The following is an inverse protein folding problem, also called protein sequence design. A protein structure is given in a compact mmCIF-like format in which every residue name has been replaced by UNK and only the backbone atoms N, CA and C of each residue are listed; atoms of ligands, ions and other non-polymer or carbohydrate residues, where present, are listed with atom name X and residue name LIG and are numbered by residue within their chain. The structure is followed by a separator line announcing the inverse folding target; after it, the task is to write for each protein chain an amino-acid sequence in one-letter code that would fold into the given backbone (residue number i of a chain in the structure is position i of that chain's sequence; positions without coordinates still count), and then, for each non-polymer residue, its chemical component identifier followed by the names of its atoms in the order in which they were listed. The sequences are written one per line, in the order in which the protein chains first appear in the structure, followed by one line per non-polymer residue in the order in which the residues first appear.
data_IF_879198593339
#
_entry.id   IF_879198593339
#
_cell.length_a   1.000
_cell.length_b   1.000
_cell.length_c   1.000
_cell.angle_alpha   90.00
_cell.angle_beta   90.00
_cell.angle_gamma   90.00
#
_symmetry.space_group_name_H-M   'P 1'
#
loop_
_entity.id
_entity.type
_entity.pdbx_description
1 polymer ?
#
# COMPACT_ATOMS: atom_id res chain seq x y z
N UNK A 1 -18.13 -2.02 19.86
CA UNK A 1 -18.09 -1.49 18.94
C UNK A 1 -17.56 0.02 18.52
N UNK A 2 -16.73 -0.10 18.54
CA UNK A 2 -15.81 1.41 17.97
C UNK A 2 -16.17 2.25 17.80
N UNK A 3 -17.80 2.40 16.64
CA UNK A 3 -18.67 3.51 16.35
C UNK A 3 -19.47 3.96 17.63
N UNK A 4 -19.45 3.76 18.75
CA UNK A 4 -19.93 4.26 20.27
C UNK A 4 -18.76 5.15 20.43
N UNK A 5 -17.66 5.04 20.51
CA UNK A 5 -16.74 5.78 20.95
C UNK A 5 -16.34 7.07 20.00
N UNK A 6 -16.27 6.95 18.67
CA UNK A 6 -16.01 7.86 17.91
C UNK A 6 -16.45 7.78 16.46
N UNK A 7 -16.94 8.89 15.62
CA UNK A 7 -17.18 8.63 14.31
C UNK A 7 -16.62 8.57 13.37
N UNK A 8 -16.66 6.68 13.11
CA UNK A 8 -16.19 6.14 11.60
C UNK A 8 -16.62 6.77 10.37
N UNK A 9 -16.12 7.94 9.67
CA UNK A 9 -16.39 8.52 8.38
C UNK A 9 -15.87 7.29 7.33
N UNK A 10 -14.68 6.78 7.42
CA UNK A 10 -14.16 6.19 6.17
C UNK A 10 -14.04 4.71 6.68
N UNK A 11 -13.31 4.06 5.61
CA UNK A 11 -12.83 2.69 5.89
C UNK A 11 -11.21 2.57 4.45
N UNK A 12 -10.72 1.84 5.10
CA UNK A 12 -9.77 1.42 4.40
C UNK A 12 -9.45 0.27 4.43
N UNK A 13 -9.04 -0.54 2.99
CA UNK A 13 -8.81 -2.04 2.81
C UNK A 13 -7.18 -2.43 3.68
N UNK A 14 -7.01 -3.18 4.53
CA UNK A 14 -5.79 -3.70 4.53
C UNK A 14 -5.31 -4.86 3.66
N UNK A 15 -4.05 -4.95 2.71
CA UNK A 15 -3.69 -6.25 2.05
C UNK A 15 -3.75 -7.40 3.03
N UNK A 16 -3.33 -8.23 3.02
CA UNK A 16 -2.90 -9.52 3.27
C UNK A 16 -1.99 -10.38 2.10
N UNK A 17 -1.13 -10.43 1.77
CA UNK A 17 -0.40 -10.92 0.88
C UNK A 17 -0.36 -12.57 0.39
N UNK A 18 -0.94 -13.16 1.78
CA UNK A 18 -1.30 -14.75 1.25
C UNK A 18 -2.48 -15.36 0.85
N UNK A 19 -3.58 -14.21 0.83
CA UNK A 19 -4.87 -14.32 0.16
C UNK A 19 -4.88 -13.67 -1.52
N UNK A 20 -5.25 -14.86 -2.10
CA UNK A 20 -5.81 -14.37 -3.35
C UNK A 20 -6.67 -13.48 -3.46
N UNK A 21 -7.39 -13.62 -2.77
CA UNK A 21 -8.66 -12.87 -3.00
C UNK A 21 -8.02 -11.25 -2.55
N UNK A 22 -8.62 -10.19 -3.35
CA UNK A 22 -8.08 -8.99 -3.12
C UNK A 22 -9.25 -8.39 -2.14
N UNK A 23 -9.19 -7.62 -1.00
CA UNK A 23 -9.59 -7.11 -0.15
C UNK A 23 -10.58 -6.10 -0.64
N UNK A 24 -10.94 -5.60 -1.36
CA UNK A 24 -11.66 -4.68 -2.17
C UNK A 24 -12.82 -5.07 -2.66
N UNK A 25 -12.86 -6.40 -3.16
CA UNK A 25 -13.90 -7.25 -3.86
C UNK A 25 -15.03 -7.05 -3.11
N UNK A 26 -14.88 -7.20 -1.96
CA UNK A 26 -16.05 -7.33 -0.38
C UNK A 26 -16.80 -6.07 -1.22
N UNK A 27 -16.51 -4.94 -2.08
CA UNK A 27 -17.26 -3.95 -2.55
C UNK A 27 -17.93 -4.44 -3.67
N UNK A 28 -17.97 -5.32 -4.50
CA UNK A 28 -18.40 -5.61 -5.76
C UNK A 28 -19.88 -6.18 -4.63
N UNK A 29 -20.11 -6.95 -3.33
CA UNK A 29 -21.29 -7.71 -3.14
C UNK A 29 -21.75 -6.74 -2.09
N UNK A 30 -21.20 -5.47 -1.51
CA UNK A 30 -21.80 -4.66 -0.35
C UNK A 30 -21.88 -3.28 -0.67
N UNK A 31 -22.22 -2.31 -0.23
CA UNK A 31 -22.30 -0.98 -0.42
C UNK A 31 -22.23 -0.60 0.93
N UNK A 32 -20.96 0.02 0.93
CA UNK A 32 -20.28 0.78 2.19
C UNK A 32 -21.21 1.95 2.81
N UNK A 33 -21.91 2.64 1.90
CA UNK A 33 -22.51 3.96 1.61
C UNK A 33 -23.65 4.00 2.75
N UNK A 34 -24.55 2.35 2.77
CA UNK A 34 -25.11 2.12 3.13
C UNK A 34 -25.15 1.73 4.77
N UNK A 35 -23.83 1.86 5.70
CA UNK A 35 -23.10 1.83 6.71
C UNK A 35 -22.70 3.43 7.37
N UNK A 36 -23.51 4.63 6.12
CA UNK A 36 -22.73 5.71 6.21
C UNK A 36 -21.35 6.19 6.59
N UNK A 37 -20.33 5.32 5.64
CA UNK A 37 -19.09 5.35 5.56
C UNK A 37 -19.22 6.73 4.25
N UNK A 38 -18.38 7.62 4.31
CA UNK A 38 -17.92 8.49 3.07
C UNK A 38 -17.19 8.06 1.70
N UNK A 39 -16.40 7.31 2.43
CA UNK A 39 -15.41 6.60 0.89
C UNK A 39 -14.50 5.39 1.55
N UNK A 40 -13.71 4.45 1.04
CA UNK A 40 -13.33 3.44 1.04
C UNK A 40 -11.81 3.94 -0.06
N UNK A 41 -10.63 4.25 1.02
CA UNK A 41 -9.15 4.55 0.38
C UNK A 41 -8.82 4.17 -0.93
N UNK A 42 -8.92 3.37 -1.04
CA UNK A 42 -8.45 2.76 -2.49
C UNK A 42 -9.62 3.04 -3.52
N UNK A 43 -11.03 2.96 -3.35
CA UNK A 43 -12.13 2.70 -4.51
C UNK A 43 -12.43 4.32 -4.61
N UNK A 44 -12.83 5.02 -3.45
CA UNK A 44 -12.84 6.43 -3.68
C UNK A 44 -11.49 7.01 -4.99
N UNK A 45 -10.39 6.93 -4.34
CA UNK A 45 -9.23 7.48 -4.96
C UNK A 45 -8.76 6.54 -6.30
N UNK A 46 -9.73 5.67 -6.65
CA UNK A 46 -9.14 4.77 -7.93
C UNK A 46 -9.09 5.70 -9.13
N UNK A 47 -10.09 6.51 -9.06
CA UNK A 47 -9.55 7.19 -10.68
C UNK A 47 -8.69 7.93 -10.81
N UNK A 48 -7.80 8.87 -9.30
CA UNK A 48 -7.73 10.24 -9.02
C UNK A 48 -5.70 9.38 -8.90
N UNK A 49 -5.94 8.22 -8.47
CA UNK A 49 -4.73 7.31 -8.03
C UNK A 49 -4.09 6.88 -9.53
N UNK A 50 -5.38 5.79 -9.92
CA UNK A 50 -5.20 5.77 -11.59
C UNK A 50 -4.32 6.72 -12.85
N UNK A 51 -4.95 7.88 -12.35
CA UNK A 51 -4.22 9.03 -13.37
C UNK A 51 -3.25 9.73 -12.54
N UNK A 52 -2.80 9.13 -11.49
CA UNK A 52 -1.64 9.95 -10.42
C UNK A 52 -0.63 9.38 -10.12
N UNK A 53 0.19 9.54 -9.38
CA UNK A 53 1.43 9.17 -9.04
C UNK A 53 1.34 8.58 -7.76
N UNK A 54 1.71 7.07 -7.61
CA UNK A 54 1.84 6.78 -5.93
C UNK A 54 3.25 6.16 -6.22
N UNK A 55 3.43 6.64 -5.03
CA UNK A 55 4.73 6.14 -4.38
C UNK A 55 4.54 5.54 -2.97
N UNK A 56 5.59 4.68 -2.57
CA UNK A 56 5.89 3.89 -1.18
C UNK A 56 7.19 3.61 -0.47
N UNK A 57 7.40 4.45 0.40
CA UNK A 57 9.08 4.21 1.03
C UNK A 57 9.23 2.76 1.28
N UNK A 58 8.46 1.76 0.88
CA UNK A 58 8.82 0.57 0.97
C UNK A 58 8.88 -0.45 -0.70
N UNK A 59 9.14 0.66 -2.23
CA UNK A 59 9.06 0.45 -3.09
C UNK A 59 8.01 -0.56 -3.45
N UNK A 60 6.68 -0.62 -3.06
CA UNK A 60 5.47 -1.11 -3.34
C UNK A 60 4.92 0.21 -3.81
N UNK A 61 5.30 0.40 -5.38
CA UNK A 61 4.52 1.31 -6.21
C UNK A 61 3.73 0.28 -7.48
N UNK A 62 2.80 1.43 -7.85
CA UNK A 62 2.15 1.29 -9.03
C UNK A 62 2.85 1.92 -10.57
N UNK A 63 3.70 2.96 -9.65
CA UNK A 63 4.57 3.55 -11.14
C UNK A 63 6.14 3.22 -11.05
N UNK A 64 7.11 2.77 -12.02
CA UNK A 64 8.57 2.24 -12.32
C UNK A 64 9.00 3.28 -12.03
N UNK A 65 9.07 3.71 -10.49
CA UNK A 65 10.27 4.65 -10.47
C UNK A 65 11.48 4.09 -9.47
N UNK A 66 12.88 4.34 -10.47
CA UNK A 66 13.71 3.35 -10.19
C UNK A 66 14.94 3.80 -9.36
N UNK A 67 15.01 5.62 -9.64
CA UNK A 67 16.00 6.45 -9.05
C UNK A 67 15.35 7.39 -8.80
N UNK A 68 16.19 7.96 -7.78
CA UNK A 68 16.19 9.56 -7.10
C UNK A 68 15.39 10.35 -7.85
N UNK A 69 16.76 10.16 -9.35
CA UNK A 69 16.78 11.03 -10.49
C UNK A 69 15.12 11.14 -11.26
N UNK A 70 14.50 9.86 -11.06
CA UNK A 70 13.00 9.73 -11.57
C UNK A 70 11.82 10.54 -10.85
N UNK A 71 12.32 10.20 -9.58
CA UNK A 71 11.27 11.00 -8.51
C UNK A 71 11.36 12.34 -8.94
N UNK A 72 12.70 12.72 -8.98
CA UNK A 72 12.79 14.75 -9.19
C UNK A 72 11.93 14.86 -10.42
N UNK A 73 12.41 14.29 -11.97
CA UNK A 73 11.87 14.75 -12.90
C UNK A 73 10.27 14.69 -13.11
N UNK A 74 9.57 13.60 -11.92
CA UNK A 74 8.31 13.10 -12.22
C UNK A 74 7.31 14.42 -10.98
N UNK A 75 8.20 14.58 -10.12
CA UNK A 75 7.88 16.03 -9.68
C UNK A 75 7.90 17.42 -9.72
N UNK A 76 9.43 17.63 -10.80
CA UNK A 76 9.35 19.07 -11.07
C UNK A 76 8.29 19.61 -12.05
N UNK A 77 8.36 20.90 -12.12
CA UNK A 77 7.48 21.41 -13.11
C UNK A 77 7.68 21.17 -14.65
N UNK A 78 6.92 21.07 -15.41
CA UNK A 78 5.41 21.51 -15.16
C UNK A 78 4.64 20.66 -14.76
N UNK A 79 5.10 19.78 -14.10
CA UNK A 79 3.87 18.45 -14.13
C UNK A 79 2.98 18.58 -13.35
N UNK A 80 1.65 18.49 -13.37
CA UNK A 80 0.39 19.30 -12.38
C UNK A 80 -0.09 17.75 -12.32
N UNK A 81 0.80 16.55 -11.65
CA UNK A 81 -0.13 15.43 -11.26
C UNK A 81 -0.20 15.58 -10.19
N UNK A 82 -0.88 14.73 -9.39
CA UNK A 82 -1.96 14.46 -8.14
C UNK A 82 -0.49 13.61 -7.79
N UNK A 83 -0.16 13.51 -6.31
CA UNK A 83 1.00 12.89 -5.80
C UNK A 83 0.15 11.90 -4.66
N UNK A 84 0.50 10.56 -4.21
CA UNK A 84 0.24 10.18 -3.23
C UNK A 84 1.70 9.26 -2.65
N UNK A 85 1.38 9.53 -1.32
CA UNK A 85 2.74 8.61 -0.72
C UNK A 85 2.32 7.98 0.32
N UNK A 86 2.64 6.67 0.37
CA UNK A 86 2.62 5.87 1.40
C UNK A 86 3.93 5.83 2.38
N UNK A 87 3.64 6.10 3.24
CA UNK A 87 5.10 6.14 4.52
C UNK A 87 4.69 5.72 5.65
N UNK A 88 5.20 4.34 5.97
CA UNK A 88 5.32 4.24 7.27
C UNK A 88 6.33 4.36 8.13
N UNK A 89 6.19 5.50 9.12
CA UNK A 89 7.15 5.79 9.66
C UNK A 89 7.83 5.14 11.20
N UNK A 90 7.01 4.49 11.03
CA UNK A 90 7.89 3.03 11.90
C UNK A 90 8.89 2.25 11.58
N UNK A 91 8.67 2.56 10.51
CA UNK A 91 10.16 2.24 9.57
C UNK A 91 11.28 3.47 9.30
N UNK A 92 11.64 4.44 9.87
CA UNK A 92 12.09 5.57 9.71
C UNK A 92 13.06 5.40 11.12
N UNK A 93 13.19 4.08 11.50
CA UNK A 93 14.36 3.96 12.71
C UNK A 93 15.48 4.95 12.84
N UNK A 94 15.67 5.90 13.85
CA UNK A 94 17.09 6.33 13.70
C UNK A 94 18.29 5.54 14.00
N UNK A 95 18.13 4.67 14.86
CA UNK A 95 18.92 3.69 15.20
C UNK A 95 19.17 2.64 14.37
N UNK A 96 20.43 2.15 13.85
CA UNK A 96 21.37 2.05 13.39
C UNK A 96 21.69 0.53 13.06
N UNK A 97 21.45 -0.12 14.49
CA UNK A 97 21.59 -1.20 14.60
C UNK A 97 20.29 -1.95 14.18
N UNK A 98 19.46 -1.06 15.03
CA UNK A 98 17.71 -1.82 15.01
C UNK A 98 16.95 -1.91 12.77
N UNK A 99 17.59 -0.42 12.13
CA UNK A 99 18.12 -0.99 10.57
C UNK A 99 18.78 -2.18 10.30
N UNK A 100 19.43 -2.03 10.81
CA UNK A 100 20.21 -2.99 10.01
C UNK A 100 19.46 -4.22 10.20
N UNK A 101 19.34 -4.57 11.85
CA UNK A 101 18.71 -6.17 11.94
C UNK A 101 17.56 -5.96 11.24
N UNK A 102 16.40 -4.78 11.07
CA UNK A 102 15.04 -5.09 10.42
C UNK A 102 15.33 -5.66 8.64
N UNK A 103 16.80 -5.21 8.29
CA UNK A 103 16.94 -5.23 6.80
C UNK A 103 17.32 -6.35 6.64
N UNK A 104 17.49 -7.04 7.62
CA UNK A 104 18.52 -8.52 7.50
C UNK A 104 17.14 -9.51 7.48
N UNK A 105 16.15 -9.31 8.85
CA UNK A 105 15.03 -9.85 8.59
C UNK A 105 14.31 -9.65 7.67
N UNK A 106 14.15 -8.76 6.88
CA UNK A 106 12.91 -8.27 5.73
C UNK A 106 14.15 -9.01 4.70
N UNK A 107 15.42 -9.56 4.00
CA UNK A 107 15.85 -10.15 3.37
C UNK A 107 15.39 -11.62 3.36
N UNK A 108 15.08 -12.33 4.63
CA UNK A 108 14.96 -13.16 5.15
C UNK A 108 13.70 -13.46 4.63
N UNK A 109 12.65 -12.78 5.08
CA UNK A 109 11.55 -13.09 5.03
C UNK A 109 11.32 -12.74 3.53
N UNK A 110 11.84 -12.37 2.33
CA UNK A 110 11.56 -12.08 1.15
C UNK A 110 12.39 -13.94 0.40
N UNK A 111 13.16 -13.92 1.29
CA UNK A 111 13.88 -15.12 0.52
C UNK A 111 12.78 -16.27 1.03
N UNK A 112 12.12 -16.38 1.73
CA UNK A 112 10.72 -17.33 2.40
C UNK A 112 10.10 -17.53 0.99
N UNK A 113 9.25 -16.05 1.44
CA UNK A 113 8.28 -15.84 0.40
C UNK A 113 8.52 -16.05 -0.74
N UNK A 114 9.79 -15.96 -1.43
CA UNK A 114 10.29 -16.69 -2.92
C UNK A 114 10.36 -18.00 -2.81
N UNK A 115 11.13 -18.61 -2.29
CA UNK A 115 11.10 -20.29 -1.65
C UNK A 115 9.19 -20.70 -2.23
N UNK A 116 8.41 -19.94 -0.79
CA UNK A 116 7.09 -20.69 -0.77
C UNK A 116 6.21 -20.09 -2.18
N UNK A 117 6.43 -19.39 -2.80
CA UNK A 117 6.12 -19.10 -4.27
C UNK A 117 6.38 -20.59 -5.50
N UNK A 118 7.83 -20.52 -5.46
CA UNK A 118 8.19 -21.48 -6.30
C UNK A 118 8.06 -22.73 -5.94
N UNK A 119 7.50 -23.47 -4.55
CA UNK A 119 6.72 -24.40 -4.46
C UNK A 119 5.48 -24.72 -4.33
N UNK A 120 4.59 -23.65 -4.86
CA UNK A 120 3.06 -23.71 -5.17
C UNK A 120 2.15 -23.36 -3.99
N UNK A 121 2.78 -22.79 -2.82
CA UNK A 121 2.33 -23.11 -1.51
C UNK A 121 1.46 -21.42 -1.72
N UNK A 122 1.66 -20.36 -2.59
CA UNK A 122 1.46 -18.90 -2.76
C UNK A 122 0.56 -19.58 -4.45
N UNK A 123 -1.06 -19.24 -3.96
CA UNK A 123 -1.25 -20.00 -5.25
C UNK A 123 -1.58 -18.69 -6.54
N UNK A 124 -1.18 -19.44 -7.51
CA UNK A 124 -1.06 -18.66 -8.72
C UNK A 124 -1.64 -17.43 -9.00
N UNK A 125 -0.60 -16.25 -9.55
CA UNK A 125 -1.07 -14.90 -10.07
C UNK A 125 -1.67 -15.19 -11.39
#
# INVERSE_FOLDING_TARGET
NMRKHYPIKTICAHGNIFMKGINYDIWKKYDFKKYGLLGEAYLSLNKEIKSGIYFSDTGRQWNKVKTTDNLIRLISPPNKQNFYILAHPDKWNNNLFSWGKMLILQKIKNFVKEILKNFGFAGGR
#
